data_IF_257245532078
#
_entry.id   IF_257245532078
#
_cell.length_a   1.000
_cell.length_b   1.000
_cell.length_c   1.000
_cell.angle_alpha   90.00
_cell.angle_beta   90.00
_cell.angle_gamma   90.00
#
_symmetry.space_group_name_H-M   'P 1'
#
loop_
_entity.id
_entity.type
_entity.pdbx_description
1 polymer ?
#
# COMPACT_ATOMS: atom_id res chain seq x y z
N UNK A 1 -43.82 -0.20 7.12
CA UNK A 1 -42.89 -0.11 6.42
C UNK A 1 -42.86 -1.65 5.29
N UNK A 2 -42.75 -1.27 4.39
CA UNK A 2 -42.50 -2.22 2.97
C UNK A 2 -41.58 -3.40 2.82
N UNK A 3 -41.39 -4.70 3.09
CA UNK A 3 -40.33 -5.50 2.67
C UNK A 3 -39.58 -5.13 1.72
N UNK A 4 -39.73 -4.06 0.73
CA UNK A 4 -39.16 -4.24 0.17
C UNK A 4 -38.11 -2.99 0.19
N UNK A 5 -38.54 -2.00 1.04
CA UNK A 5 -37.94 -0.42 1.73
C UNK A 5 -36.57 -1.34 2.84
N UNK A 6 -37.35 -2.57 3.35
CA UNK A 6 -36.09 -3.04 4.22
C UNK A 6 -34.87 -3.90 3.58
N UNK A 7 -35.25 -4.55 2.32
CA UNK A 7 -34.11 -4.88 1.73
C UNK A 7 -33.47 -4.38 0.99
N UNK A 8 -34.12 -2.63 0.60
CA UNK A 8 -33.06 -1.83 -0.41
C UNK A 8 -32.19 -1.61 0.86
N UNK A 9 -32.31 -0.98 2.29
CA UNK A 9 -31.45 -0.57 3.16
C UNK A 9 -30.50 -1.29 3.87
N UNK A 10 -30.92 -2.77 3.91
CA UNK A 10 -29.79 -3.86 3.92
C UNK A 10 -29.00 -4.20 2.82
N UNK A 11 -28.86 -4.23 1.83
CA UNK A 11 -28.28 -4.30 0.85
C UNK A 11 -27.07 -2.77 0.69
N UNK A 12 -28.09 -2.02 1.00
CA UNK A 12 -26.98 -0.37 0.82
C UNK A 12 -26.21 -0.51 2.10
N UNK A 13 -26.25 -1.02 3.16
CA UNK A 13 -25.63 -1.06 4.04
C UNK A 13 -24.47 -2.14 3.89
N UNK A 14 -24.95 -3.31 3.49
CA UNK A 14 -23.76 -4.42 3.38
C UNK A 14 -22.76 -4.28 2.59
N UNK A 15 -23.42 -3.69 0.95
CA UNK A 15 -22.64 -2.77 -0.34
C UNK A 15 -21.07 -2.06 0.57
N UNK A 16 -21.61 -1.20 1.79
CA UNK A 16 -20.90 0.14 1.98
C UNK A 16 -19.47 -0.17 3.22
N UNK A 17 -20.39 -1.93 3.55
CA UNK A 17 -19.22 -2.33 4.79
C UNK A 17 -18.56 -3.35 3.59
N UNK A 18 -18.71 -3.55 2.73
CA UNK A 18 -17.77 -4.47 1.62
C UNK A 18 -16.93 -3.64 0.67
N UNK A 19 -17.50 -2.54 0.27
CA UNK A 19 -16.26 -1.33 -0.44
C UNK A 19 -15.20 -1.22 0.83
N UNK A 20 -15.53 -0.89 2.14
CA UNK A 20 -14.13 -0.96 2.94
C UNK A 20 -13.56 -2.06 3.08
N UNK A 21 -14.01 -2.61 3.55
CA UNK A 21 -13.45 -4.10 3.31
C UNK A 21 -12.19 -4.67 2.18
N UNK A 22 -13.13 -4.24 0.77
CA UNK A 22 -12.43 -3.90 -0.30
C UNK A 22 -11.42 -2.86 -0.73
N UNK A 23 -11.51 -1.74 0.26
CA UNK A 23 -10.18 -1.17 0.44
C UNK A 23 -9.16 -1.18 1.30
N UNK A 24 -9.76 -2.06 2.12
CA UNK A 24 -8.46 -2.53 3.03
C UNK A 24 -7.70 -3.57 2.19
N UNK A 25 -8.23 -4.63 1.66
CA UNK A 25 -7.96 -5.76 1.30
C UNK A 25 -6.86 -5.24 0.09
N UNK A 26 -7.29 -4.19 -0.64
CA UNK A 26 -6.70 -3.91 -1.64
C UNK A 26 -5.24 -2.76 -1.49
N UNK A 27 -5.45 -2.62 -0.27
CA UNK A 27 -4.22 -1.92 0.76
C UNK A 27 -3.11 -3.21 0.85
N UNK A 28 -3.91 -4.13 1.72
CA UNK A 28 -2.58 -5.14 1.50
C UNK A 28 -2.21 -5.82 0.78
N UNK A 29 -2.45 -5.93 -0.57
CA UNK A 29 -2.40 -6.62 -1.54
C UNK A 29 -1.11 -6.06 -2.44
N UNK A 30 -1.46 -4.42 -2.30
CA UNK A 30 -0.54 -3.66 -2.99
C UNK A 30 0.87 -3.16 -1.72
N UNK A 31 0.71 -4.03 -0.73
CA UNK A 31 1.97 -3.80 -0.04
C UNK A 31 2.28 -4.94 0.30
N UNK A 32 2.19 -6.21 -0.30
CA UNK A 32 2.28 -7.45 -0.52
C UNK A 32 3.01 -7.46 -1.96
N UNK A 33 2.36 -7.01 -2.92
CA UNK A 33 2.80 -6.64 -3.87
C UNK A 33 4.43 -5.98 -3.80
N UNK A 34 4.40 -5.22 -3.31
CA UNK A 34 5.22 -4.25 -3.43
C UNK A 34 6.76 -4.68 -2.49
N UNK A 35 6.52 -5.94 -1.44
CA UNK A 35 7.45 -6.56 -1.15
C UNK A 35 7.96 -7.70 -2.10
N UNK A 36 7.03 -8.42 -2.80
CA UNK A 36 7.22 -9.52 -3.91
C UNK A 36 8.37 -8.89 -4.76
N UNK A 37 8.01 -7.50 -5.55
CA UNK A 37 8.79 -6.65 -6.38
C UNK A 37 10.09 -6.14 -5.73
N UNK A 38 10.13 -6.03 -4.65
CA UNK A 38 11.36 -5.65 -4.09
C UNK A 38 12.50 -6.93 -4.05
N UNK A 39 11.77 -7.94 -3.66
CA UNK A 39 12.28 -9.52 -4.09
C UNK A 39 13.12 -9.39 -5.71
N UNK A 40 11.95 -9.09 -6.61
CA UNK A 40 12.41 -9.40 -7.84
C UNK A 40 13.90 -8.27 -8.09
N UNK A 41 13.75 -7.06 -7.45
CA UNK A 41 14.53 -6.11 -8.06
C UNK A 41 16.01 -6.13 -7.73
N UNK A 42 16.03 -6.71 -6.28
CA UNK A 42 17.25 -7.49 -5.04
C UNK A 42 18.07 -8.66 -6.02
N UNK A 43 16.99 -9.75 -6.50
CA UNK A 43 17.40 -10.64 -7.66
C UNK A 43 18.15 -10.00 -8.55
N UNK A 44 17.35 -8.95 -9.64
CA UNK A 44 18.34 -8.69 -10.69
C UNK A 44 19.21 -7.87 -10.76
N UNK A 45 19.53 -6.99 -9.44
CA UNK A 45 20.67 -6.08 -9.11
C UNK A 45 22.35 -7.22 -9.05
N UNK A 46 21.71 -8.19 -8.28
CA UNK A 46 22.44 -9.05 -7.86
C UNK A 46 22.96 -10.00 -9.15
N UNK A 47 21.91 -10.74 -10.18
CA UNK A 47 22.43 -10.69 -11.11
C UNK A 47 22.65 -9.97 -12.22
N UNK A 48 23.50 -8.68 -12.18
CA UNK A 48 23.61 -7.18 -12.74
C UNK A 48 22.52 -7.49 -14.18
N UNK A 49 21.57 -7.83 -14.14
CA UNK A 49 20.43 -7.74 -15.35
C UNK A 49 19.78 -6.62 -15.20
N UNK A 50 20.32 -5.45 -15.90
CA UNK A 50 19.79 -3.97 -15.56
C UNK A 50 18.62 -3.83 -16.12
N UNK A 51 18.08 -4.75 -17.18
CA UNK A 51 16.30 -4.52 -17.56
C UNK A 51 15.02 -4.67 -16.49
N UNK A 52 15.94 -6.17 -16.17
CA UNK A 52 15.17 -6.61 -15.20
C UNK A 52 14.68 -5.32 -13.87
N UNK A 53 16.00 -4.90 -13.74
CA UNK A 53 15.71 -4.27 -12.65
C UNK A 53 15.66 -3.01 -12.46
N UNK A 54 15.04 -2.49 -13.86
CA UNK A 54 14.38 -1.33 -14.05
C UNK A 54 12.67 -1.60 -14.14
N UNK A 55 12.62 -2.69 -14.76
CA UNK A 55 11.22 -3.08 -15.02
C UNK A 55 10.42 -3.15 -13.32
N UNK A 56 11.44 -4.19 -12.34
CA UNK A 56 11.02 -4.12 -11.08
C UNK A 56 10.15 -2.88 -10.16
N UNK A 57 11.84 -2.37 -10.39
CA UNK A 57 11.93 -0.77 -9.64
C UNK A 57 10.77 -0.03 -9.95
N UNK A 58 10.60 0.07 -11.07
CA UNK A 58 9.75 0.70 -11.50
C UNK A 58 7.84 0.05 -11.30
N UNK A 59 7.66 -0.71 -11.36
CA UNK A 59 6.57 -1.42 -10.34
C UNK A 59 6.35 -0.85 -9.11
N UNK A 60 7.89 -1.30 -8.34
CA UNK A 60 7.34 -0.84 -7.09
C UNK A 60 7.21 0.77 -6.94
N UNK A 61 7.60 1.76 -7.52
CA UNK A 61 7.63 3.21 -7.97
C UNK A 61 5.55 3.32 -8.50
N UNK A 62 5.55 2.46 -9.02
CA UNK A 62 3.63 2.80 -9.02
C UNK A 62 3.16 2.11 -8.13
N UNK A 63 3.53 1.14 -7.41
CA UNK A 63 2.52 0.97 -5.79
C UNK A 63 2.81 1.59 -4.92
N UNK A 64 3.75 2.30 -4.85
CA UNK A 64 4.10 3.65 -4.13
C UNK A 64 3.11 4.24 -4.16
N UNK A 65 3.00 5.02 -5.43
CA UNK A 65 2.43 6.16 -6.12
C UNK A 65 1.13 5.49 -5.80
N UNK A 66 0.44 4.83 -6.01
CA UNK A 66 -0.85 4.23 -5.54
C UNK A 66 -1.20 3.92 -3.87
N UNK A 67 -0.23 3.89 -3.08
CA UNK A 67 -0.17 3.79 -1.60
C UNK A 67 -0.43 5.48 -1.38
N UNK A 68 0.44 5.99 -1.86
CA UNK A 68 0.04 7.58 -1.29
C UNK A 68 -0.95 7.89 -1.63
N UNK A 69 -1.81 7.78 -2.97
CA UNK A 69 -2.73 8.54 -3.55
C UNK A 69 -4.14 7.74 -3.11
N UNK A 70 -3.83 6.71 -1.95
CA UNK A 70 -4.99 6.26 -1.25
C UNK A 70 -4.64 7.16 0.17
N UNK A 71 -3.89 7.51 0.79
CA UNK A 71 -4.10 8.19 1.89
C UNK A 71 -4.74 9.48 2.03
N UNK A 72 -5.65 9.40 3.35
CA UNK A 72 -6.33 11.01 3.16
C UNK A 72 -5.98 11.88 4.08
N UNK A 73 -5.17 12.95 3.53
CA UNK A 73 -4.14 13.59 4.81
C UNK A 73 -4.87 14.58 5.88
N UNK A 74 -6.46 14.57 5.27
CA UNK A 74 -7.17 15.52 6.33
C UNK A 74 -7.20 14.71 7.66
N UNK A 75 -6.78 13.41 7.98
CA UNK A 75 -6.44 12.92 9.14
C UNK A 75 -5.87 12.40 9.86
N UNK A 76 -4.62 13.67 9.85
CA UNK A 76 -3.92 14.42 10.52
C UNK A 76 -2.65 13.71 10.35
N UNK A 77 -1.53 13.40 11.58
CA UNK A 77 -0.43 13.15 11.12
C UNK A 77 0.21 11.50 10.95
N UNK A 78 -1.00 10.83 11.20
CA UNK A 78 -0.19 9.59 10.54
C UNK A 78 -0.30 9.22 8.98
N UNK A 79 -1.26 9.68 7.97
CA UNK A 79 -1.18 9.99 6.71
C UNK A 79 -0.27 10.63 5.94
N UNK A 80 0.35 11.82 6.88
CA UNK A 80 1.28 12.68 6.78
C UNK A 80 2.70 12.06 6.72
N UNK A 81 2.69 11.27 7.89
CA UNK A 81 4.30 10.80 8.13
C UNK A 81 4.37 9.42 6.75
N UNK A 82 3.19 8.85 7.09
CA UNK A 82 3.37 7.46 5.72
C UNK A 82 3.16 8.04 4.46
N UNK A 83 2.72 9.30 4.47
CA UNK A 83 3.05 10.02 3.14
C UNK A 83 4.56 10.43 2.92
N UNK A 84 5.04 11.30 3.76
CA UNK A 84 6.56 11.18 3.95
C UNK A 84 7.45 9.84 3.73
N UNK A 85 7.46 8.98 4.30
CA UNK A 85 7.60 7.87 4.84
C UNK A 85 7.83 6.44 2.85
N UNK A 86 7.00 7.18 2.64
CA UNK A 86 6.41 6.31 1.20
C UNK A 86 7.56 7.16 0.45
N UNK A 87 7.76 8.91 0.42
CA UNK A 87 8.45 9.85 -0.53
C UNK A 87 10.04 8.97 -0.71
N UNK A 88 10.38 8.94 1.01
CA UNK A 88 11.92 8.27 1.25
C UNK A 88 11.84 7.18 0.89
N UNK A 89 11.23 5.99 0.85
CA UNK A 89 11.57 4.59 -0.17
C UNK A 89 11.66 4.89 -1.21
N UNK A 90 11.05 5.76 -1.86
CA UNK A 90 11.45 6.22 -3.99
C UNK A 90 12.34 6.68 -3.71
N UNK A 91 13.20 7.94 -2.91
CA UNK A 91 14.78 8.11 -3.08
C UNK A 91 15.49 6.59 -2.80
N UNK A 92 15.14 5.97 -1.61
CA UNK A 92 16.03 4.99 -1.79
C UNK A 92 16.11 3.43 -2.94
N UNK A 93 14.93 4.13 -3.72
CA UNK A 93 14.54 2.96 -4.73
C UNK A 93 15.19 3.26 -6.03
N UNK A 94 15.79 4.73 -5.81
CA UNK A 94 16.80 5.49 -7.26
C UNK A 94 17.55 5.30 -6.42
N UNK A 95 18.56 5.27 -5.41
CA UNK A 95 19.47 4.56 -5.13
C UNK A 95 20.09 3.66 -4.87
N UNK A 96 19.23 2.73 -4.61
CA UNK A 96 19.85 1.37 -5.17
C UNK A 96 19.34 0.47 -6.67
N UNK A 97 18.86 1.40 -7.78
CA UNK A 97 19.19 1.58 -9.24
C UNK A 97 20.20 1.94 -9.27
N UNK A 98 20.45 3.65 -8.82
CA UNK A 98 21.16 3.88 -9.71
C UNK A 98 22.86 3.15 -9.28
N UNK A 99 22.82 2.84 -8.20
CA UNK A 99 24.40 2.18 -7.18
C UNK A 99 24.40 0.79 -7.34
N UNK A 100 23.23 0.10 -8.30
CA UNK A 100 23.32 -1.25 -8.17
C UNK A 100 23.26 -2.26 -6.79
N UNK A 101 23.12 -1.54 -5.70
CA UNK A 101 23.29 -1.55 -4.10
C UNK A 101 21.74 -2.28 -3.55
N UNK A 102 22.09 -3.38 -3.13
CA UNK A 102 20.43 -3.91 -2.63
C UNK A 102 20.14 -3.44 -1.10
N UNK A 103 21.65 -2.89 -0.31
CA UNK A 103 20.98 -2.43 0.76
C UNK A 103 20.41 -1.41 0.91
N UNK A 104 19.68 -0.21 0.05
CA UNK A 104 18.63 0.41 0.33
C UNK A 104 17.41 -0.36 0.46
N UNK A 105 17.33 -1.47 -0.66
CA UNK A 105 15.72 -2.63 -0.96
C UNK A 105 15.71 -3.17 0.42
N UNK A 106 16.92 -3.65 0.90
CA UNK A 106 16.73 -4.42 2.33
C UNK A 106 16.03 -3.32 3.46
N UNK A 107 16.55 -2.24 3.07
CA UNK A 107 15.84 -1.11 4.40
C UNK A 107 14.51 -0.78 3.88
N UNK A 108 14.39 -0.81 2.65
CA UNK A 108 12.58 -0.24 2.58
C UNK A 108 11.91 -1.56 2.37
N UNK A 109 12.27 -2.74 2.54
CA UNK A 109 11.40 -3.96 3.00
C UNK A 109 11.00 -4.19 4.31
N UNK A 110 12.23 -4.01 5.43
CA UNK A 110 11.62 -3.91 6.37
C UNK A 110 10.95 -2.62 7.02
N UNK A 111 10.86 -1.28 6.10
CA UNK A 111 10.00 -0.37 6.28
C UNK A 111 8.71 -0.37 6.03
N UNK A 112 8.36 -1.43 5.24
CA UNK A 112 7.18 -1.67 4.34
C UNK A 112 6.86 -2.75 4.99
N UNK A 113 7.07 -4.16 5.24
CA UNK A 113 7.05 -5.04 5.97
C UNK A 113 6.57 -4.13 7.76
N UNK A 114 7.03 -3.56 8.19
CA UNK A 114 6.64 -2.92 9.85
C UNK A 114 5.13 -2.22 9.32
N UNK A 115 5.40 -1.56 8.55
CA UNK A 115 3.72 -0.98 8.02
C UNK A 115 3.30 -1.71 7.62
N UNK A 116 2.90 -2.77 7.16
CA UNK A 116 2.37 -3.83 6.69
C UNK A 116 1.51 -4.37 7.96
N UNK A 117 2.30 -4.80 8.51
CA UNK A 117 2.37 -5.55 10.09
C UNK A 117 1.40 -4.59 10.78
N UNK A 118 1.42 -3.18 11.22
CA UNK A 118 0.75 -2.58 11.73
C UNK A 118 -0.93 -2.38 10.88
N UNK A 119 -0.79 -2.32 9.46
CA UNK A 119 -2.36 -1.96 8.95
C UNK A 119 -3.14 -3.74 9.04
N UNK A 120 -2.26 -4.55 9.18
CA UNK A 120 -2.85 -6.13 9.00
C UNK A 120 -3.38 -5.95 10.29
N UNK A 121 -3.02 -5.56 11.53
CA UNK A 121 -3.44 -5.59 13.19
C UNK A 121 -4.91 -4.72 12.88
N UNK A 122 -5.25 -3.69 11.91
CA UNK A 122 -6.09 -2.86 12.32
C UNK A 122 -7.06 -3.85 12.46
N UNK A 123 -7.96 -3.43 13.80
CA UNK A 123 -9.61 -4.67 13.98
C UNK A 123 -10.71 -4.01 13.21
N UNK A 124 -11.16 -4.86 12.69
CA UNK A 124 -12.39 -5.00 11.69
C UNK A 124 -13.21 -3.94 12.28
N UNK A 125 -13.33 -3.08 13.43
CA UNK A 125 -14.26 -2.22 13.34
C UNK A 125 -13.53 -0.69 13.38
N UNK A 126 -12.45 -0.97 13.61
CA UNK A 126 -10.84 0.51 13.03
C UNK A 126 -11.11 0.81 11.39
N UNK A 127 -11.59 -0.89 10.66
CA UNK A 127 -10.93 -0.40 8.97
C UNK A 127 -12.28 0.52 8.62
N UNK A 128 -13.46 0.89 8.84
CA UNK A 128 -14.12 1.87 9.22
C UNK A 128 -13.78 3.03 8.78
N UNK A 129 -12.91 3.57 9.83
CA UNK A 129 -11.95 4.81 10.01
C UNK A 129 -10.55 4.54 9.15
N UNK A 130 -10.43 3.75 8.20
CA UNK A 130 -9.10 3.28 7.84
C UNK A 130 -8.59 4.89 7.33
N UNK A 131 -7.46 5.19 6.84
CA UNK A 131 -6.52 6.34 6.37
C UNK A 131 -6.35 6.64 5.08
N UNK A 132 -7.48 5.77 4.42
CA UNK A 132 -7.73 5.97 2.99
C UNK A 132 -8.76 6.82 2.47
N UNK A 133 -9.09 7.30 1.32
CA UNK A 133 -10.28 7.72 0.64
C UNK A 133 -10.84 7.26 0.14
N UNK A 134 -11.11 6.17 0.00
CA UNK A 134 -11.89 4.89 -0.06
C UNK A 134 -13.08 4.70 0.55
N UNK A 135 -12.12 4.55 2.20
CA UNK A 135 -12.73 4.36 3.61
C UNK A 135 -13.59 5.37 3.67
N UNK A 136 -13.20 6.89 3.67
CA UNK A 136 -13.99 7.99 3.98
C UNK A 136 -15.06 7.82 2.84
N UNK A 137 -15.51 7.76 2.37
CA UNK A 137 -16.51 7.64 1.60
C UNK A 137 -17.55 6.77 1.94
#
# INVERSE_FOLDING_TARGET
>A
MSFKNIKAYTTQNLQAEMAVADSYRIIQLMMQGFVERLAQSKGAIERRDFEAKSIAISKCMAILNGLQDSLDLSYGKVPEDLFALYDYMRIRLLDASRDMDISPLDEVCQLMLTIKSGWDAIPLEERKKALTKQASQ
#
